data_IF_561096013872
#
_entry.id   IF_561096013872
#
_cell.length_a   1.000
_cell.length_b   1.000
_cell.length_c   1.000
_cell.angle_alpha   90.00
_cell.angle_beta   90.00
_cell.angle_gamma   90.00
#
_symmetry.space_group_name_H-M   'P 1'
#
loop_
_entity.id
_entity.type
_entity.pdbx_description
1 polymer ?
#
# COMPACT_ATOMS: atom_id res chain seq x y z
N UNK A 1 19.57 -5.09 21.18
CA UNK A 1 18.79 -4.60 20.76
C UNK A 1 18.60 -4.93 18.86
N UNK A 2 17.67 -5.20 18.68
CA UNK A 2 17.89 -5.84 16.87
C UNK A 2 16.72 -4.71 16.35
N UNK A 3 17.57 -3.75 16.08
CA UNK A 3 17.30 -2.71 14.71
C UNK A 3 16.07 -3.67 14.09
N UNK A 4 15.69 -3.38 14.05
CA UNK A 4 14.32 -3.64 13.06
C UNK A 4 14.94 -2.82 11.79
N UNK A 5 15.11 -3.16 10.61
CA UNK A 5 15.70 -2.52 9.35
C UNK A 5 14.70 -1.85 9.05
N UNK A 6 14.36 -0.52 9.29
CA UNK A 6 13.48 0.26 8.79
C UNK A 6 13.64 0.71 6.95
N UNK A 7 12.34 0.53 6.44
CA UNK A 7 12.20 0.40 5.11
C UNK A 7 12.84 1.57 4.58
N UNK A 8 13.18 1.84 3.30
CA UNK A 8 13.87 2.66 2.92
C UNK A 8 12.60 3.09 1.64
N UNK A 9 12.58 4.32 1.70
CA UNK A 9 11.68 5.16 0.59
C UNK A 9 12.69 5.01 -0.83
N UNK A 10 12.34 5.45 -2.06
CA UNK A 10 13.03 5.57 -3.50
C UNK A 10 14.41 6.60 -3.32
N UNK A 11 14.27 7.57 -2.08
CA UNK A 11 15.11 8.59 -2.08
C UNK A 11 16.39 7.48 -1.21
N UNK A 12 16.11 6.65 -0.27
CA UNK A 12 17.17 6.25 0.59
C UNK A 12 16.78 6.48 2.17
N UNK A 13 16.27 7.25 2.03
CA UNK A 13 15.78 7.43 3.78
C UNK A 13 14.72 6.80 4.04
N UNK A 14 13.82 6.87 4.98
CA UNK A 14 12.92 6.00 6.08
C UNK A 14 11.74 6.21 5.22
N UNK A 15 10.72 5.17 5.01
CA UNK A 15 9.42 5.36 4.73
C UNK A 15 9.01 5.74 5.27
N UNK A 16 7.86 6.90 4.67
CA UNK A 16 6.85 7.83 5.12
C UNK A 16 5.37 7.23 5.96
N UNK A 17 4.54 7.27 6.85
CA UNK A 17 2.95 7.36 6.65
C UNK A 17 2.17 7.16 5.33
N UNK A 18 2.07 6.51 4.57
CA UNK A 18 0.89 6.12 3.30
C UNK A 18 -0.62 7.04 3.47
N UNK A 19 -1.02 6.41 4.58
CA UNK A 19 -2.49 6.34 4.52
C UNK A 19 -2.82 6.23 5.77
N UNK A 20 -3.82 6.29 6.57
CA UNK A 20 -4.03 6.24 8.07
C UNK A 20 -5.55 5.87 8.05
N UNK A 21 -6.28 6.59 6.87
CA UNK A 21 -7.74 6.69 7.25
C UNK A 21 -8.49 6.61 5.31
N UNK A 22 -9.16 5.94 4.78
CA UNK A 22 -8.69 3.96 5.77
C UNK A 22 -7.28 3.92 5.52
N UNK A 23 -6.69 2.76 6.72
CA UNK A 23 -5.59 2.28 6.85
C UNK A 23 -5.04 1.71 5.69
N UNK A 24 -4.13 1.61 4.79
CA UNK A 24 -3.60 0.78 3.60
C UNK A 24 -2.57 0.23 4.09
N UNK A 25 -1.74 -0.21 3.09
CA UNK A 25 0.04 -1.05 3.48
C UNK A 25 -0.83 -3.04 3.74
N UNK A 26 0.10 -3.65 2.87
CA UNK A 26 0.02 -4.98 3.25
C UNK A 26 -0.05 -5.44 4.15
N UNK A 27 0.58 -5.03 5.24
CA UNK A 27 0.71 -5.04 6.85
C UNK A 27 -0.73 -4.24 7.51
N UNK A 28 -1.06 -3.58 7.11
CA UNK A 28 -2.45 -2.66 7.60
C UNK A 28 -1.89 -2.36 8.83
N UNK A 29 -0.61 -1.23 8.51
CA UNK A 29 0.02 -0.22 9.02
C UNK A 29 -0.04 1.44 9.06
N UNK A 30 -0.24 1.15 7.72
CA UNK A 30 -0.42 2.87 7.26
C UNK A 30 0.62 2.75 6.10
N UNK A 31 0.93 2.21 6.15
CA UNK A 31 2.69 2.30 4.72
C UNK A 31 3.07 1.44 4.07
N UNK A 32 3.90 1.51 2.86
CA UNK A 32 3.96 0.34 1.49
C UNK A 32 5.17 -0.29 2.17
N UNK A 33 4.92 -0.75 3.12
CA UNK A 33 6.51 -1.68 3.32
C UNK A 33 5.71 -3.10 3.04
N UNK A 34 6.50 -3.99 2.31
CA UNK A 34 6.89 -5.72 1.74
C UNK A 34 7.47 -6.56 2.49
N UNK A 35 7.42 -7.24 2.23
CA UNK A 35 8.69 -9.11 2.81
C UNK A 35 8.37 -10.11 1.83
N UNK A 36 8.52 -10.94 1.59
CA UNK A 36 8.81 -12.26 1.07
C UNK A 36 6.93 -12.90 0.95
N UNK A 37 6.24 -12.27 1.98
CA UNK A 37 5.05 -12.61 1.91
C UNK A 37 4.16 -11.76 1.14
N UNK A 38 4.33 -10.95 0.50
CA UNK A 38 3.87 -9.78 0.28
C UNK A 38 3.91 -9.83 -1.39
N UNK A 39 3.46 -11.09 -1.92
CA UNK A 39 3.41 -11.58 -3.54
C UNK A 39 2.88 -10.37 -4.79
N UNK A 40 2.11 -9.69 -3.94
CA UNK A 40 1.42 -8.11 -4.66
C UNK A 40 2.57 -7.06 -4.98
N UNK A 41 3.00 -6.91 -3.79
CA UNK A 41 4.22 -6.45 -3.89
C UNK A 41 3.98 -4.56 -3.72
N UNK A 42 3.15 -4.38 -2.96
CA UNK A 42 1.88 -2.91 -2.59
C UNK A 42 3.12 -1.79 -2.30
N UNK A 43 4.26 -1.65 -3.09
CA UNK A 43 5.36 -0.99 -2.49
C UNK A 43 5.21 0.65 -2.87
N UNK A 44 3.98 0.94 -3.28
CA UNK A 44 4.50 2.21 -4.66
C UNK A 44 2.49 3.08 -3.30
N UNK A 45 3.20 3.94 -2.91
CA UNK A 45 2.20 5.17 -2.35
C UNK A 45 1.40 5.76 -3.59
N UNK A 46 0.26 5.88 -3.67
CA UNK A 46 -0.58 6.99 -5.07
C UNK A 46 -1.78 7.13 -3.96
N UNK A 47 -2.20 8.97 -4.89
CA UNK A 47 -3.20 9.22 -4.39
C UNK A 47 -4.13 9.17 -5.20
N UNK A 48 -5.52 8.26 -5.07
CA UNK A 48 -6.72 7.74 -5.99
C UNK A 48 -6.95 8.87 -7.07
N UNK A 49 -7.35 7.97 -8.09
CA UNK A 49 -8.48 9.24 -8.93
C UNK A 49 -9.37 8.40 -9.49
N UNK A 50 -10.80 8.89 -10.39
CA UNK A 50 -11.74 8.29 -10.49
C UNK A 50 -11.06 7.05 -11.74
N UNK A 51 -10.40 8.28 -12.99
CA UNK A 51 -10.10 7.49 -14.25
C UNK A 51 -8.73 5.84 -13.94
N UNK A 52 -8.11 6.20 -13.03
CA UNK A 52 -7.37 4.84 -12.53
C UNK A 52 -7.99 4.06 -11.20
N UNK A 53 -9.08 4.14 -10.72
CA UNK A 53 -9.74 2.94 -10.03
C UNK A 53 -10.46 2.61 -11.37
N UNK A 54 -11.51 3.34 -12.22
CA UNK A 54 -12.05 2.79 -13.35
C UNK A 54 -11.30 1.60 -14.30
N UNK A 55 -9.73 2.39 -14.31
CA UNK A 55 -9.06 1.57 -15.60
C UNK A 55 -8.98 0.08 -14.52
N UNK A 56 -8.31 0.02 -13.11
CA UNK A 56 -7.97 -0.98 -12.57
C UNK A 56 -9.11 -1.81 -12.47
N UNK A 57 -10.36 -1.65 -11.74
CA UNK A 57 -11.50 -2.67 -12.11
C UNK A 57 -11.68 -3.13 -13.60
N UNK A 58 -11.48 -2.81 -15.16
CA UNK A 58 -11.81 -3.03 -15.57
C UNK A 58 -10.28 -4.11 -16.09
N UNK A 59 -9.18 -4.15 -15.23
CA UNK A 59 -7.79 -4.95 -15.15
C UNK A 59 -8.29 -5.93 -14.16
N UNK A 60 -9.81 -6.46 -13.74
CA UNK A 60 -9.97 -7.42 -13.08
C UNK A 60 -8.90 -6.46 -11.52
N UNK A 61 -8.76 -5.32 -11.02
CA UNK A 61 -8.56 -4.81 -9.67
C UNK A 61 -9.25 -4.02 -9.11
N UNK A 62 -10.78 -4.66 -8.73
CA UNK A 62 -11.44 -3.62 -8.12
C UNK A 62 -10.96 -2.51 -6.55
N UNK A 63 -10.65 -1.72 -6.73
CA UNK A 63 -10.01 -0.83 -5.61
C UNK A 63 -11.36 -0.19 -5.35
N UNK A 64 -12.57 0.10 -5.04
CA UNK A 64 -13.68 0.84 -5.65
C UNK A 64 -15.16 0.23 -4.24
N UNK A 65 -15.15 -1.03 -4.95
CA UNK A 65 -16.50 -1.54 -3.88
C UNK A 65 -15.38 -1.68 -2.88
N UNK A 66 -16.79 -1.43 -1.91
CA UNK A 66 -16.15 -1.23 -0.38
C UNK A 66 -16.30 -2.86 0.13
N UNK A 67 -15.38 -3.88 0.65
CA UNK A 67 -15.41 -4.55 1.54
C UNK A 67 -15.34 -4.74 2.92
N UNK A 68 -16.51 -4.70 3.81
CA UNK A 68 -16.47 -4.33 5.31
C UNK A 68 -15.80 -5.71 5.90
N UNK A 69 -15.69 -6.75 5.35
CA UNK A 69 -15.66 -8.16 5.81
C UNK A 69 -14.08 -8.42 5.96
N UNK A 70 -13.46 -7.83 5.75
CA UNK A 70 -11.52 -7.88 5.83
C UNK A 70 -11.27 -6.75 7.04
#
# INVERSE_FOLDING_TARGET
MNSEVKQKNVFGEEIESCCENPITGFFRDGFCHTDERDEGIHTVCVSMTNDFLEFSKARGNDLSTPRPKF
#
